data_IF_107800081508
#
_entry.id   IF_107800081508
#
_cell.length_a   1.000
_cell.length_b   1.000
_cell.length_c   1.000
_cell.angle_alpha   90.00
_cell.angle_beta   90.00
_cell.angle_gamma   90.00
#
_symmetry.space_group_name_H-M   'P 1'
#
loop_
_entity.id
_entity.type
_entity.pdbx_description
1 polymer ?
#
# COMPACT_ATOMS: atom_id res chain seq x y z
N UNK A 1 9.65 10.68 -26.75
CA UNK A 1 10.27 9.58 -28.09
C UNK A 1 11.39 10.10 -28.59
N UNK A 2 11.56 11.60 -28.58
CA UNK A 2 13.09 12.13 -29.73
C UNK A 2 14.37 12.11 -28.84
N UNK A 3 14.15 11.26 -27.70
CA UNK A 3 15.64 11.06 -26.82
C UNK A 3 16.06 10.15 -26.95
N UNK A 4 15.13 8.78 -26.64
CA UNK A 4 15.21 8.00 -26.77
C UNK A 4 15.15 6.72 -28.34
N UNK A 5 15.57 6.33 -29.08
CA UNK A 5 15.62 5.77 -30.67
C UNK A 5 15.08 4.57 -30.57
N UNK A 6 14.86 3.74 -29.77
CA UNK A 6 14.74 2.35 -29.49
C UNK A 6 13.34 2.41 -28.61
N UNK A 7 12.88 3.49 -27.93
CA UNK A 7 11.99 3.63 -27.02
C UNK A 7 10.77 2.96 -27.68
N UNK A 8 10.10 1.72 -27.24
CA UNK A 8 8.70 1.51 -27.40
C UNK A 8 7.87 2.03 -26.35
N UNK A 9 6.65 1.87 -26.69
CA UNK A 9 5.50 1.94 -25.41
C UNK A 9 5.54 0.98 -24.25
N UNK A 10 5.50 1.26 -23.25
CA UNK A 10 5.38 0.34 -22.00
C UNK A 10 4.64 -0.59 -22.00
N UNK A 11 4.80 -1.91 -21.65
CA UNK A 11 3.65 -2.81 -21.87
C UNK A 11 3.71 -3.65 -20.82
N UNK A 12 3.82 -3.12 -19.52
CA UNK A 12 4.14 -3.37 -18.13
C UNK A 12 4.54 -2.24 -16.99
N UNK A 13 4.11 -2.00 -16.03
CA UNK A 13 3.92 -1.06 -15.50
C UNK A 13 3.98 -1.28 -13.55
N UNK A 14 5.08 -0.87 -12.65
CA UNK A 14 4.83 -1.51 -11.49
C UNK A 14 4.90 0.16 -10.65
N UNK A 15 3.96 -0.26 -9.61
CA UNK A 15 3.65 0.76 -8.89
C UNK A 15 3.82 0.49 -7.30
N UNK A 16 4.79 1.00 -6.63
CA UNK A 16 4.36 0.70 -4.92
C UNK A 16 2.98 1.30 -4.23
N UNK A 17 2.40 0.36 -3.59
CA UNK A 17 1.19 1.27 -3.19
C UNK A 17 0.82 0.89 -2.29
N UNK A 18 0.76 0.86 -0.75
CA UNK A 18 1.17 1.83 -0.38
C UNK A 18 2.57 2.72 -0.43
N UNK A 19 2.97 3.92 -0.07
CA UNK A 19 4.04 3.85 -0.14
C UNK A 19 4.72 3.64 1.76
N UNK A 20 6.00 3.48 1.57
CA UNK A 20 6.34 2.83 3.20
C UNK A 20 5.72 3.13 4.64
N UNK A 21 5.69 4.86 4.01
CA UNK A 21 5.01 5.55 5.04
C UNK A 21 3.68 5.64 4.89
N UNK A 22 2.90 4.65 4.21
CA UNK A 22 1.13 4.72 4.46
C UNK A 22 0.79 5.76 3.56
N UNK A 23 1.23 6.22 2.51
CA UNK A 23 0.44 7.05 1.43
C UNK A 23 0.10 6.20 0.13
N UNK A 24 -1.38 5.93 0.62
CA UNK A 24 -2.16 5.16 -0.49
C UNK A 24 -2.61 6.62 -1.76
N UNK A 25 -2.56 5.55 -3.14
CA UNK A 25 -2.91 5.99 -4.02
C UNK A 25 -4.36 5.86 -4.56
N UNK A 26 -5.05 6.57 -5.20
CA UNK A 26 -6.20 6.45 -5.87
C UNK A 26 -6.09 5.62 -7.09
N UNK A 27 -6.16 4.20 -6.95
CA UNK A 27 -6.17 3.35 -7.69
C UNK A 27 -7.13 3.25 -8.87
N UNK A 28 -8.25 4.18 -8.68
CA UNK A 28 -9.34 3.85 -9.82
C UNK A 28 -8.65 4.98 -10.97
N UNK A 29 -8.30 6.09 -10.27
CA UNK A 29 -7.47 7.15 -11.28
C UNK A 29 -6.31 6.84 -12.23
N UNK A 30 -5.59 5.81 -11.53
CA UNK A 30 -4.13 5.02 -12.18
C UNK A 30 -4.92 3.87 -13.29
N UNK A 31 -6.00 2.84 -12.76
CA UNK A 31 -6.62 2.15 -13.71
C UNK A 31 -7.12 3.00 -15.15
N UNK A 32 -8.03 3.89 -14.80
CA UNK A 32 -8.66 5.04 -15.73
C UNK A 32 -7.39 5.99 -16.41
N UNK A 33 -6.38 6.19 -16.00
CA UNK A 33 -5.23 6.95 -16.69
C UNK A 33 -3.92 6.53 -17.27
N UNK A 34 -3.71 5.55 -16.61
CA UNK A 34 -2.24 4.44 -17.42
C UNK A 34 -2.81 4.30 -18.38
N UNK A 35 -2.43 4.34 -19.72
CA UNK A 35 -2.54 3.65 -20.93
C UNK A 35 -1.12 2.27 -21.01
N UNK A 36 -1.65 1.32 -19.86
CA UNK A 36 -0.78 -0.20 -20.29
C UNK A 36 -1.53 -1.08 -20.11
N UNK A 37 -1.53 -1.96 -20.67
CA UNK A 37 -2.29 -3.47 -20.69
C UNK A 37 -1.86 -4.22 -19.15
N UNK A 38 -0.83 -4.06 -18.62
CA UNK A 38 -0.19 -4.76 -17.54
C UNK A 38 0.08 -3.66 -16.45
N UNK A 39 -0.74 -3.90 -15.20
CA UNK A 39 -0.24 -2.93 -13.95
C UNK A 39 -0.20 -3.64 -13.00
N UNK A 40 0.89 -3.73 -12.42
CA UNK A 40 1.23 -4.35 -10.71
C UNK A 40 1.21 -3.11 -10.14
N UNK A 41 1.17 -3.34 -8.87
CA UNK A 41 0.58 -2.86 -7.83
C UNK A 41 1.50 -3.34 -6.50
N UNK A 42 2.78 -3.65 -6.10
CA UNK A 42 3.57 -3.69 -5.46
C UNK A 42 2.91 -3.53 -3.63
N UNK A 43 1.80 -4.67 -3.53
CA UNK A 43 1.01 -4.11 -2.24
C UNK A 43 1.37 -4.41 -0.78
N UNK A 44 2.94 -4.98 -0.84
CA UNK A 44 3.25 -5.57 0.53
C UNK A 44 3.25 -5.33 1.67
N UNK A 45 3.00 -3.75 1.94
CA UNK A 45 2.58 -3.18 3.10
C UNK A 45 1.13 -2.86 3.62
N UNK A 46 0.18 -3.43 2.31
CA UNK A 46 -0.81 -3.35 2.44
C UNK A 46 -1.88 -4.15 2.13
N UNK A 47 -1.84 -5.51 2.86
CA UNK A 47 -2.71 -6.82 2.50
C UNK A 47 -3.99 -6.76 3.00
N UNK A 48 -4.06 -5.72 4.08
CA UNK A 48 -5.47 -5.43 4.59
C UNK A 48 -6.82 -4.78 4.15
N UNK A 49 -6.41 -3.96 3.25
CA UNK A 49 -6.97 -3.41 2.02
C UNK A 49 -8.62 -3.79 1.88
N UNK A 50 -8.80 -5.32 1.38
CA UNK A 50 -10.26 -5.68 1.05
C UNK A 50 -11.16 -5.65 2.42
N UNK A 51 -10.38 -5.62 3.88
CA UNK A 51 -10.99 -5.61 4.93
C UNK A 51 -11.78 -4.72 5.11
N UNK A 52 -11.44 -3.22 4.48
CA UNK A 52 -12.46 -2.14 5.24
C UNK A 52 -12.49 -1.24 4.14
N UNK A 53 -13.60 -1.27 3.95
CA UNK A 53 -14.36 -0.18 3.07
C UNK A 53 -13.69 1.17 3.26
N UNK A 54 -12.77 1.71 4.24
CA UNK A 54 -12.05 3.17 3.82
C UNK A 54 -10.60 2.78 2.55
N UNK A 55 -10.47 1.40 2.57
CA UNK A 55 -9.42 1.60 0.92
C UNK A 55 -10.23 1.09 0.06
N UNK A 56 -11.63 1.41 -0.14
CA UNK A 56 -12.26 1.76 -1.59
C UNK A 56 -11.72 2.43 -2.44
N UNK A 57 -11.62 1.79 -3.27
CA UNK A 57 -10.96 3.16 -4.51
C UNK A 57 -9.54 3.35 -4.25
N UNK A 58 -8.69 2.69 -3.24
CA UNK A 58 -7.04 2.55 -2.78
C UNK A 58 -6.15 1.82 -2.83
N UNK A 59 -7.01 0.61 -3.54
CA UNK A 59 -5.73 -0.76 -3.76
C UNK A 59 -6.04 -1.36 -5.40
N UNK A 60 -5.14 -1.97 -5.85
CA UNK A 60 -5.50 -2.81 -7.00
C UNK A 60 -6.57 -3.79 -7.35
N UNK A 61 -6.77 -4.58 -6.35
CA UNK A 61 -8.19 -5.23 -6.54
C UNK A 61 -9.15 -4.49 -6.27
N UNK A 62 -9.18 -3.24 -5.91
CA UNK A 62 -10.48 -2.81 -5.64
C UNK A 62 -11.11 -2.32 -6.92
N UNK A 63 -12.82 -2.54 -6.58
CA UNK A 63 -13.47 -2.57 -7.89
C UNK A 63 -13.51 -4.02 -8.79
N UNK A 64 -13.98 -3.59 -10.24
CA UNK A 64 -13.91 -4.65 -11.04
C UNK A 64 -12.83 -4.87 -11.68
N UNK A 65 -13.01 -5.44 -12.59
CA UNK A 65 -11.92 -6.13 -14.01
C UNK A 65 -11.48 -4.30 -14.75
N UNK A 66 -10.74 -4.43 -15.09
CA UNK A 66 -10.48 -3.01 -16.34
C UNK A 66 -10.25 -3.91 -17.38
N UNK A 67 -10.82 -3.28 -18.80
CA UNK A 67 -11.29 -3.80 -20.18
C UNK A 67 -9.89 -3.72 -20.62
N UNK A 68 -9.63 -4.10 -21.17
CA UNK A 68 -8.01 -4.46 -21.61
C UNK A 68 -6.75 -4.32 -21.10
N UNK A 69 -7.16 -4.78 -19.96
CA UNK A 69 -5.73 -4.86 -18.82
C UNK A 69 -5.94 -5.28 -18.00
N UNK A 70 -4.87 -6.01 -17.00
CA UNK A 70 -4.38 -6.94 -16.38
C UNK A 70 -3.66 -6.43 -15.08
N UNK A 71 -4.25 -6.99 -14.39
CA UNK A 71 -3.97 -5.79 -12.67
C UNK A 71 -3.71 -6.99 -12.15
N UNK A 72 -2.07 -6.50 -10.80
CA UNK A 72 -1.74 -7.30 -10.06
C UNK A 72 -1.62 -6.67 -8.95
N UNK A 73 -1.84 -7.45 -7.61
CA UNK A 73 -0.75 -7.36 -6.82
C UNK A 73 -0.40 -8.53 -5.87
N UNK A 74 1.07 -8.00 -5.18
CA UNK A 74 1.91 -8.65 -4.86
C UNK A 74 2.03 -8.09 -2.82
N UNK A 75 1.42 -9.32 -2.32
CA UNK A 75 1.26 -8.92 -1.08
C UNK A 75 2.13 -9.87 -0.24
N UNK A 76 3.09 -9.04 0.95
CA UNK A 76 3.51 -9.81 2.08
C UNK A 76 2.63 -10.54 3.00
N UNK A 77 2.14 -11.72 2.95
CA UNK A 77 1.26 -11.53 3.80
C UNK A 77 1.73 -11.90 5.18
N UNK A 78 3.22 -12.11 5.57
CA UNK A 78 3.87 -12.04 6.76
C UNK A 78 4.00 -10.77 7.54
N UNK A 79 3.65 -9.64 6.81
CA UNK A 79 4.31 -7.97 6.98
C UNK A 79 3.35 -7.80 7.54
N UNK A 80 2.15 -8.20 7.75
CA UNK A 80 0.79 -7.66 8.27
C UNK A 80 0.02 -8.09 8.79
N UNK A 81 -0.25 -9.36 8.11
CA UNK A 81 -1.25 -10.48 8.39
C UNK A 81 -0.46 -11.41 8.90
N UNK A 82 -1.37 -12.26 9.69
CA UNK A 82 -0.53 -13.45 10.30
C UNK A 82 -0.24 -14.56 9.61
N UNK A 83 0.90 -14.84 9.12
CA UNK A 83 1.73 -15.73 8.32
C UNK A 83 2.90 -15.98 8.79
N UNK A 84 3.60 -17.03 8.12
CA UNK A 84 5.22 -17.29 8.44
C UNK A 84 6.02 -16.64 7.63
N UNK A 85 7.16 -16.00 7.95
CA UNK A 85 7.88 -15.72 7.03
C UNK A 85 8.18 -16.07 5.80
N UNK A 86 8.26 -15.42 4.36
CA UNK A 86 8.33 -16.04 3.04
C UNK A 86 6.94 -15.64 2.85
N UNK A 87 5.74 -16.34 3.28
CA UNK A 87 4.30 -16.05 2.71
C UNK A 87 4.21 -14.77 2.25
N UNK A 88 3.65 -15.54 1.27
CA UNK A 88 3.27 -13.96 -0.18
C UNK A 88 2.43 -14.79 -0.94
N UNK A 89 1.37 -13.47 -1.53
CA UNK A 89 0.43 -13.99 -2.25
C UNK A 89 0.64 -12.79 -3.64
N UNK A 90 0.01 -13.34 -4.82
CA UNK A 90 -0.37 -12.88 -6.13
C UNK A 90 -1.52 -13.01 -6.06
N UNK A 91 -2.52 -11.98 -6.36
CA UNK A 91 -3.63 -11.16 -7.02
C UNK A 91 -3.76 -11.36 -8.58
N UNK A 92 -4.51 -11.33 -9.47
CA UNK A 92 -4.80 -11.52 -10.76
C UNK A 92 -6.16 -10.98 -11.37
N UNK A 93 -6.27 -9.70 -11.41
CA UNK A 93 -8.05 -9.11 -12.09
C UNK A 93 -7.44 -8.67 -13.26
N UNK A 94 -8.53 -9.71 -14.06
CA UNK A 94 -7.66 -9.72 -15.74
C UNK A 94 -7.73 -11.16 -16.09
N UNK A 95 -7.11 -11.35 -17.66
CA UNK A 95 -6.60 -12.44 -18.06
C UNK A 95 -5.72 -12.73 -18.43
N UNK A 96 -4.99 -13.72 -17.86
CA UNK A 96 -3.59 -14.36 -18.38
C UNK A 96 -3.41 -15.49 -18.84
N UNK A 97 -2.32 -15.65 -19.43
CA UNK A 97 -2.00 -16.65 -19.97
C UNK A 97 -2.17 -17.53 -19.15
N UNK A 98 -2.48 -18.36 -18.39
CA UNK A 98 -2.20 -19.58 -17.30
C UNK A 98 -0.83 -20.46 -16.96
N UNK A 99 -1.01 -21.25 -18.53
CA UNK A 99 -0.22 -21.92 -18.72
C UNK A 99 1.41 -21.15 -18.74
N UNK A 100 1.57 -20.24 -19.22
CA UNK A 100 2.90 -18.83 -19.44
C UNK A 100 2.92 -18.37 -18.18
N UNK A 101 1.63 -18.11 -17.13
CA UNK A 101 2.31 -17.45 -15.97
C UNK A 101 2.35 -18.36 -15.29
N UNK A 102 2.10 -19.81 -15.47
CA UNK A 102 2.04 -20.84 -14.16
C UNK A 102 3.87 -21.34 -14.72
N UNK A 103 4.11 -21.50 -15.55
CA UNK A 103 5.86 -21.79 -16.03
C UNK A 103 6.58 -20.53 -15.77
N UNK A 104 6.06 -19.39 -15.23
CA UNK A 104 7.02 -18.31 -15.19
C UNK A 104 6.95 -18.85 -12.94
N UNK A 105 5.55 -18.91 -12.61
CA UNK A 105 5.42 -19.52 -11.27
C UNK A 105 6.79 -20.10 -10.99
N UNK A 106 6.74 -21.52 -10.96
CA UNK A 106 7.53 -22.61 -11.56
C UNK A 106 9.28 -22.29 -11.51
N UNK A 107 9.39 -21.58 -12.47
CA UNK A 107 10.74 -21.14 -12.33
C UNK A 107 11.50 -20.25 -11.31
N UNK A 108 10.44 -19.86 -10.06
CA UNK A 108 10.73 -19.28 -8.97
C UNK A 108 10.48 -19.94 -7.50
N UNK A 109 9.55 -20.83 -8.07
CA UNK A 109 8.93 -22.06 -7.01
C UNK A 109 10.18 -23.02 -7.12
N UNK A 110 10.20 -23.63 -5.51
CA UNK A 110 10.92 -24.48 -5.04
C UNK A 110 10.05 -26.15 -5.39
N UNK A 111 10.68 -27.04 -5.98
CA UNK A 111 9.80 -27.96 -6.63
C UNK A 111 9.43 -28.89 -5.42
N UNK A 112 10.06 -28.56 -3.90
CA UNK A 112 9.81 -28.70 -2.57
C UNK A 112 9.30 -27.94 -1.51
N UNK A 113 8.37 -27.42 -1.50
CA UNK A 113 7.74 -26.10 -1.31
C UNK A 113 7.26 -26.54 0.38
N UNK A 114 7.31 -25.49 1.59
CA UNK A 114 7.48 -25.44 2.65
C UNK A 114 5.82 -25.69 3.29
N UNK A 115 5.18 -26.91 3.98
CA UNK A 115 3.94 -26.77 3.89
C UNK A 115 3.35 -26.07 4.89
N UNK A 116 4.25 -25.54 6.06
CA UNK A 116 3.84 -25.06 7.00
C UNK A 116 3.66 -23.43 6.83
N UNK A 117 4.38 -22.86 5.87
CA UNK A 117 4.30 -21.39 4.89
C UNK A 117 2.86 -21.41 4.43
N UNK A 118 2.97 -22.54 3.48
CA UNK A 118 2.05 -22.60 2.40
C UNK A 118 0.17 -22.52 3.77
N UNK A 119 0.13 -23.45 4.78
CA UNK A 119 -0.82 -24.02 5.36
C UNK A 119 -1.10 -22.38 6.27
N UNK A 120 -0.26 -21.77 6.34
CA UNK A 120 -0.49 -20.23 7.10
C UNK A 120 -0.40 -19.35 5.96
N UNK A 121 -0.11 -19.22 5.22
CA UNK A 121 -0.86 -18.39 3.93
C UNK A 121 -2.65 -18.62 3.85
N UNK A 122 -2.94 -19.45 3.51
CA UNK A 122 -4.56 -19.87 3.69
C UNK A 122 -5.16 -20.02 4.91
N UNK A 123 -4.40 -19.96 5.99
CA UNK A 123 -5.07 -19.99 7.73
C UNK A 123 -5.02 -18.13 8.10
N UNK A 124 -4.30 -17.32 7.29
CA UNK A 124 -3.94 -15.67 7.02
C UNK A 124 -5.75 -15.67 6.66
N UNK A 125 -6.07 -16.08 5.38
CA UNK A 125 -6.96 -15.85 4.62
C UNK A 125 -8.24 -16.14 4.77
N UNK A 126 -8.56 -17.56 6.05
CA UNK A 126 -9.47 -17.86 6.44
C UNK A 126 -9.90 -16.70 7.86
N UNK A 127 -8.93 -16.20 8.66
CA UNK A 127 -8.97 -15.27 9.28
C UNK A 127 -9.32 -13.90 9.08
N UNK A 128 -9.29 -13.34 7.79
CA UNK A 128 -9.73 -12.81 7.79
C UNK A 128 -11.19 -12.89 6.52
N UNK A 129 -11.66 -13.77 7.07
CA UNK A 129 -12.91 -14.33 6.38
C UNK A 129 -14.22 -13.40 6.72
N UNK A 130 -15.10 -12.79 6.15
CA UNK A 130 -16.30 -12.31 6.35
C UNK A 130 -16.10 -11.27 7.48
N UNK A 131 -17.28 -11.38 8.73
CA UNK A 131 -17.26 -10.21 9.60
C UNK A 131 -16.01 -10.40 10.68
N UNK A 132 -15.19 -11.40 10.58
CA UNK A 132 -14.62 -11.94 11.68
C UNK A 132 -13.10 -10.80 11.06
N UNK A 133 -12.64 -10.94 10.24
CA UNK A 133 -11.89 -10.24 9.31
C UNK A 133 -12.11 -8.61 9.26
N UNK A 134 -13.50 -8.18 9.11
CA UNK A 134 -13.67 -6.76 9.08
C UNK A 134 -13.75 -6.36 10.47
N UNK A 135 -14.40 -7.19 11.50
CA UNK A 135 -13.82 -6.86 13.23
C UNK A 135 -12.45 -6.69 13.35
N UNK A 136 -11.99 -6.91 12.71
CA UNK A 136 -10.49 -7.49 13.28
C UNK A 136 -9.09 -6.14 12.75
N UNK A 137 -9.91 -5.74 11.55
CA UNK A 137 -9.20 -4.62 11.01
C UNK A 137 -9.83 -3.59 12.01
N UNK A 138 -11.15 -3.36 12.01
CA UNK A 138 -11.74 -1.82 12.41
C UNK A 138 -11.34 -1.88 14.03
N UNK A 139 -11.27 -2.82 14.38
CA UNK A 139 -10.85 -2.90 15.87
C UNK A 139 -9.02 -2.12 15.97
N UNK A 140 -8.57 -3.00 14.84
CA UNK A 140 -6.99 -1.87 14.79
C UNK A 140 -6.90 0.14 14.41
N UNK A 141 -7.55 0.11 13.46
CA UNK A 141 -8.17 1.30 13.05
C UNK A 141 -9.05 2.27 14.49
N UNK A 142 -9.86 1.81 15.23
CA UNK A 142 -10.19 2.17 16.14
C UNK A 142 -9.36 2.49 17.16
N UNK A 143 -8.16 1.59 17.67
CA UNK A 143 -6.67 1.47 18.38
C UNK A 143 -5.97 2.61 17.77
N UNK A 144 -5.55 2.84 16.43
CA UNK A 144 -4.71 3.85 15.66
C UNK A 144 -5.44 5.15 15.94
N UNK A 145 -6.80 5.92 15.96
CA UNK A 145 -7.67 6.92 15.46
C UNK A 145 -7.50 7.15 17.65
N UNK A 146 -7.59 6.36 18.55
CA UNK A 146 -7.76 6.65 19.54
C UNK A 146 -5.97 6.71 20.11
N UNK A 147 -5.28 5.81 19.72
CA UNK A 147 -3.66 6.25 20.27
C UNK A 147 -3.17 7.70 19.22
N UNK A 148 -3.69 8.24 18.29
CA UNK A 148 -3.48 9.59 18.05
C UNK A 148 -4.17 10.29 18.84
N UNK A 149 -5.46 10.14 19.31
CA UNK A 149 -5.52 11.11 20.01
C UNK A 149 -4.78 11.27 21.17
N UNK A 150 -4.37 10.24 22.11
CA UNK A 150 -3.95 9.88 23.08
C UNK A 150 -2.49 10.93 23.11
N UNK A 151 -1.92 10.72 21.65
CA UNK A 151 -0.32 11.37 22.14
C UNK A 151 -0.37 12.96 21.66
N UNK A 152 -1.54 13.79 21.07
CA UNK A 152 -2.09 14.33 21.36
C UNK A 152 -2.60 15.27 22.03
N UNK A 153 -3.16 14.65 22.90
CA UNK A 153 -3.50 14.74 24.37
C UNK A 153 -2.13 15.64 25.37
N UNK A 154 -0.94 13.99 25.09
CA UNK A 154 0.41 14.33 25.72
C UNK A 154 1.00 15.47 25.70
N UNK A 155 0.75 15.80 24.07
CA UNK A 155 1.62 16.86 23.87
C UNK A 155 1.24 18.01 24.36
N UNK A 156 -0.07 18.90 24.70
CA UNK A 156 -0.44 19.52 25.50
C UNK A 156 0.13 19.75 27.14
N UNK A 157 0.28 18.49 27.12
CA UNK A 157 0.30 18.21 29.09
C UNK A 157 2.13 18.32 28.85
N UNK A 158 3.11 18.30 28.28
CA UNK A 158 4.17 17.38 28.64
C UNK A 158 5.16 18.92 27.65
N UNK A 159 6.09 19.11 28.50
CA UNK A 159 7.40 20.05 27.95
C UNK A 159 7.90 19.65 27.18
N UNK A 160 8.16 18.48 26.93
CA UNK A 160 8.84 17.86 25.60
C UNK A 160 8.19 16.44 25.01
N UNK A 161 7.63 16.66 23.95
CA UNK A 161 7.28 15.23 23.18
C UNK A 161 7.11 14.75 21.85
N UNK A 162 6.82 13.85 21.16
CA UNK A 162 6.88 13.34 20.25
C UNK A 162 5.95 13.78 19.69
N UNK A 163 6.63 14.25 17.72
CA UNK A 163 5.36 14.56 16.93
C UNK A 163 4.73 13.58 16.07
N UNK A 164 3.39 12.88 16.10
CA UNK A 164 2.66 12.38 15.23
C UNK A 164 2.79 12.61 14.10
N UNK A 165 3.46 12.45 12.83
CA UNK A 165 3.05 12.91 11.37
C UNK A 165 1.13 12.07 11.06
N UNK A 166 0.28 13.11 10.72
CA UNK A 166 -0.52 12.76 10.74
C UNK A 166 -2.00 13.65 10.93
N UNK A 167 -3.53 13.77 10.12
CA UNK A 167 -4.64 14.19 10.51
C UNK A 167 -4.63 15.57 10.95
N UNK A 168 -3.89 16.58 10.47
CA UNK A 168 -4.35 17.59 9.94
C UNK A 168 -3.93 18.43 8.45
N UNK A 169 -4.83 18.77 7.58
CA UNK A 169 -4.70 19.09 6.56
C UNK A 169 -3.32 20.09 6.62
N UNK A 170 -2.40 20.18 6.39
CA UNK A 170 -1.02 20.81 5.95
C UNK A 170 -1.17 21.39 4.34
N UNK A 171 -1.29 22.68 4.00
CA UNK A 171 -1.54 23.00 3.17
C UNK A 171 -0.20 23.24 2.79
N UNK A 172 0.55 22.53 1.55
CA UNK A 172 1.97 22.48 0.82
C UNK A 172 1.92 23.37 0.00
N UNK A 173 2.12 24.56 0.53
CA UNK A 173 2.60 25.97 -0.41
C UNK A 173 4.24 25.44 -0.90
N UNK A 174 4.66 24.74 -2.51
CA UNK A 174 5.42 24.90 -2.70
C UNK A 174 5.83 26.35 -3.24
N UNK A 175 6.91 26.83 -2.92
CA UNK A 175 7.55 27.95 -3.46
C UNK A 175 8.84 27.58 -3.16
N UNK A 176 9.49 27.98 -4.55
CA UNK A 176 10.89 27.58 -5.31
C UNK A 176 12.19 26.98 -4.35
N UNK A 177 11.32 25.33 -3.98
CA UNK A 177 12.71 24.48 -3.76
C UNK A 177 13.13 23.96 -2.17
N UNK A 178 12.17 24.92 -1.32
CA UNK A 178 12.00 24.80 0.15
C UNK A 178 10.89 24.20 0.45
N UNK A 179 10.34 22.91 0.99
CA UNK A 179 9.45 22.62 1.71
C UNK A 179 9.80 23.44 2.85
N UNK A 180 8.40 24.13 3.10
CA UNK A 180 8.36 25.03 4.91
C UNK A 180 7.03 24.59 5.13
N UNK A 181 7.18 23.36 6.21
CA UNK A 181 6.05 23.11 6.84
C UNK A 181 5.53 24.30 7.93
N UNK A 182 4.47 25.11 7.57
CA UNK A 182 3.67 25.98 8.52
C UNK A 182 2.34 25.56 8.98
N UNK A 183 2.11 25.47 10.31
CA UNK A 183 1.17 25.50 11.02
C UNK A 183 0.30 26.62 10.94
N UNK A 184 -0.78 27.10 10.71
CA UNK A 184 -1.43 28.00 10.78
C UNK A 184 -1.56 28.22 11.96
N UNK A 185 -1.16 29.59 12.78
CA UNK A 185 -1.60 30.42 13.59
C UNK A 185 -0.11 30.48 14.70
N UNK A 186 0.82 29.98 14.39
CA UNK A 186 2.07 30.15 15.82
C UNK A 186 3.21 31.17 14.29
N UNK A 187 3.47 31.99 15.08
CA UNK A 187 4.79 33.26 14.50
C UNK A 187 6.32 32.19 15.02
N UNK A 188 6.11 30.93 15.09
CA UNK A 188 7.21 30.63 15.03
C UNK A 188 8.25 29.82 14.12
N UNK A 189 9.18 30.10 13.32
CA UNK A 189 9.87 29.11 12.35
C UNK A 189 10.93 28.42 13.07
N UNK A 190 10.08 27.02 12.94
CA UNK A 190 10.66 26.48 13.41
C UNK A 190 11.30 25.22 11.83
N UNK A 191 12.44 25.62 11.91
CA UNK A 191 12.78 24.87 10.52
C UNK A 191 13.50 23.44 10.77
N UNK A 192 13.04 22.31 10.11
CA UNK A 192 12.92 21.21 10.51
C UNK A 192 14.33 20.57 9.06
N UNK A 193 15.08 20.61 9.61
CA UNK A 193 15.91 19.68 8.74
C UNK A 193 16.57 18.13 8.78
N UNK A 194 15.63 17.95 7.84
CA UNK A 194 15.91 16.01 8.28
C UNK A 194 16.90 15.85 7.21
N UNK A 195 18.44 15.76 6.89
CA UNK A 195 18.94 15.03 6.18
C UNK A 195 18.55 13.67 6.11
N UNK A 196 18.19 12.57 4.70
CA UNK A 196 17.89 11.60 4.43
C UNK A 196 19.73 11.14 4.56
N UNK A 197 19.71 9.96 5.78
CA UNK A 197 20.53 8.46 5.10
C UNK A 197 19.64 8.04 4.74
#
# INVERSE_FOLDING_TARGET
MKETPNATWPVHAVITNSTYDGLLYNTDFIKKTLDVKSIHFDSAWVPYTNFSPIYEGKCGMSGGRVEGKVIYETQSTHKLLAAFSQASMIHVKGDVNEETFNEAYMMHTTTSPHYGIVASTETAAAMMKGNAGKRLINGLLNVRSNSGKEIKRLRTESDGWFLMYGSRIISIRLNAGRCVLTAPGTASKTSITSTCI
#
